data_IF_886364001376
#
_entry.id   IF_886364001376
#
_cell.length_a   1.000
_cell.length_b   1.000
_cell.length_c   1.000
_cell.angle_alpha   90.00
_cell.angle_beta   90.00
_cell.angle_gamma   90.00
#
_symmetry.space_group_name_H-M   'P 1'
#
loop_
_entity.id
_entity.type
_entity.pdbx_description
1 polymer ?
#
# COMPACT_ATOMS: atom_id res chain seq x y z
N UNK A 1 24.77 23.34 -2.82
CA UNK A 1 24.09 22.56 -2.74
C UNK A 1 22.33 22.91 -3.74
N UNK A 2 22.14 22.81 -4.80
CA UNK A 2 20.81 22.48 -5.35
C UNK A 2 20.14 21.94 -4.73
N UNK A 3 19.21 21.79 -3.48
CA UNK A 3 17.80 21.42 -3.25
C UNK A 3 16.80 20.48 -3.93
N UNK A 4 16.93 19.41 -4.27
CA UNK A 4 15.89 18.52 -5.33
C UNK A 4 14.64 18.74 -4.91
N UNK A 5 13.93 19.46 -5.22
CA UNK A 5 11.95 19.11 -4.72
C UNK A 5 11.91 17.45 -4.34
N UNK A 6 11.99 16.86 -3.10
CA UNK A 6 11.16 16.08 -2.98
C UNK A 6 10.23 15.65 -3.14
N UNK A 7 9.88 15.26 -4.14
CA UNK A 7 8.72 14.25 -4.70
C UNK A 7 7.74 13.82 -3.99
N UNK A 8 6.77 14.65 -3.41
CA UNK A 8 5.58 13.99 -2.74
C UNK A 8 5.28 12.11 -3.00
N UNK A 9 5.43 11.68 -2.34
CA UNK A 9 5.20 10.32 -2.61
C UNK A 9 4.18 9.61 -2.86
N UNK A 10 3.40 10.12 -3.84
CA UNK A 10 2.00 9.97 -4.70
C UNK A 10 0.81 10.98 -3.86
N UNK A 11 -0.22 10.26 -3.89
CA UNK A 11 -1.30 11.09 -3.62
C UNK A 11 -2.11 9.55 -3.07
N UNK A 12 -3.05 9.62 -2.29
CA UNK A 12 -3.86 9.11 -1.55
C UNK A 12 -4.23 9.06 -0.56
N UNK A 13 -4.51 7.67 0.15
CA UNK A 13 -5.04 7.96 1.88
C UNK A 13 -3.98 7.01 2.64
N UNK A 14 -4.34 7.15 4.04
CA UNK A 14 -3.60 6.42 5.25
C UNK A 14 -4.64 5.94 5.99
N UNK A 15 -4.63 4.06 6.15
CA UNK A 15 -5.30 3.51 6.52
C UNK A 15 -4.51 3.09 7.93
N UNK A 16 -5.44 2.88 9.00
CA UNK A 16 -4.94 2.28 10.13
C UNK A 16 -5.32 0.84 10.27
N UNK A 17 -4.59 -0.45 10.26
CA UNK A 17 -5.43 -1.27 10.02
C UNK A 17 -5.96 -2.00 11.48
N UNK A 18 -6.85 -2.47 11.19
CA UNK A 18 -7.28 -3.24 12.41
C UNK A 18 -7.52 -5.19 12.13
N UNK A 19 -7.50 -5.44 10.91
CA UNK A 19 -7.29 -6.83 10.62
C UNK A 19 -5.57 -7.35 10.14
N UNK A 20 -5.83 -8.52 10.07
CA UNK A 20 -4.12 -8.77 10.37
C UNK A 20 -3.72 -9.35 8.10
N UNK A 21 -5.09 -8.72 7.51
CA UNK A 21 -4.86 -9.32 6.15
C UNK A 21 -4.46 -7.84 5.31
N UNK A 22 -3.59 -8.00 4.81
CA UNK A 22 -3.78 -6.82 3.94
C UNK A 22 -3.09 -7.52 2.52
N UNK A 23 -4.41 -6.80 1.58
CA UNK A 23 -5.01 -6.98 0.50
C UNK A 23 -4.87 -6.13 -0.70
N UNK A 24 -4.65 -6.99 -2.38
CA UNK A 24 -4.21 -5.86 -3.29
C UNK A 24 -5.66 -5.05 -3.26
N UNK A 25 -5.10 -4.10 -3.83
CA UNK A 25 -6.55 -2.55 -3.51
C UNK A 25 -7.04 -2.71 -4.73
N UNK A 26 -6.30 -3.41 -5.84
CA UNK A 26 -6.86 -3.22 -7.01
C UNK A 26 -6.29 -5.09 -8.09
N UNK A 27 -6.67 -4.95 -9.45
CA UNK A 27 -6.39 -6.19 -9.77
C UNK A 27 -4.95 -5.42 -10.54
N UNK A 28 -3.71 -6.43 -11.08
CA UNK A 28 -2.74 -6.07 -11.23
C UNK A 28 -1.70 -6.79 -11.46
N UNK A 29 -0.17 -6.36 -11.08
CA UNK A 29 1.11 -7.12 -10.62
C UNK A 29 1.75 -6.20 -9.39
N UNK A 30 1.96 -7.78 -8.83
CA UNK A 30 2.68 -6.89 -7.84
C UNK A 30 4.27 -7.01 -8.16
N UNK A 31 4.57 -5.59 -8.64
CA UNK A 31 6.10 -5.51 -9.54
C UNK A 31 7.17 -5.55 -8.09
N UNK A 32 6.88 -5.12 -6.76
CA UNK A 32 7.88 -5.16 -5.72
C UNK A 32 7.21 -5.81 -4.50
N UNK A 33 8.28 -6.48 -3.80
CA UNK A 33 7.69 -6.29 -2.26
C UNK A 33 9.06 -5.90 -1.40
N UNK A 34 8.94 -5.52 -0.89
CA UNK A 34 10.20 -4.69 0.05
C UNK A 34 10.41 -5.84 0.70
N UNK A 35 12.14 -5.97 1.01
CA UNK A 35 13.10 -6.91 2.05
C UNK A 35 12.39 -7.52 2.91
N UNK A 36 11.99 -6.56 3.78
CA UNK A 36 11.71 -6.44 4.89
C UNK A 36 10.00 -6.71 4.92
N UNK A 37 9.12 -7.30 3.70
CA UNK A 37 8.20 -7.46 3.50
C UNK A 37 6.72 -6.51 4.10
N UNK A 38 7.32 -5.17 4.63
CA UNK A 38 6.61 -4.36 5.39
C UNK A 38 5.80 -3.66 4.05
N UNK A 39 6.26 -3.70 2.85
CA UNK A 39 4.82 -2.89 1.71
C UNK A 39 5.50 -3.61 0.78
N UNK A 40 4.42 -3.35 -0.80
CA UNK A 40 4.64 -3.80 -2.11
C UNK A 40 3.90 -2.78 -2.80
N UNK A 41 4.96 -2.70 -3.99
CA UNK A 41 4.08 -2.29 -5.27
C UNK A 41 3.13 -2.78 -6.27
N UNK A 42 2.08 -2.61 -6.79
CA UNK A 42 1.34 -3.11 -7.24
C UNK A 42 0.83 -1.95 -8.81
N UNK A 43 1.19 -2.58 -9.93
CA UNK A 43 1.31 -1.71 -11.01
C UNK A 43 -0.23 -2.47 -12.05
N UNK A 44 -1.08 -1.05 -12.30
CA UNK A 44 -2.42 -1.86 -12.67
C UNK A 44 -2.44 -1.97 -14.30
N UNK A 45 -3.30 -3.01 -14.87
CA UNK A 45 -3.24 -3.08 -16.53
C UNK A 45 -3.26 -1.64 -17.09
N UNK A 46 -4.03 -0.25 -16.46
CA UNK A 46 -3.81 1.21 -16.49
C UNK A 46 -2.82 1.91 -16.43
N UNK A 47 -1.96 0.98 -15.90
CA UNK A 47 -0.41 1.63 -15.97
C UNK A 47 -0.46 2.81 -14.19
N UNK A 48 -1.61 2.65 -13.69
CA UNK A 48 -1.44 3.14 -12.08
C UNK A 48 -0.25 2.32 -11.87
N UNK A 49 0.59 2.85 -10.85
CA UNK A 49 1.55 2.29 -9.79
C UNK A 49 0.93 2.52 -8.44
N UNK A 50 0.62 1.67 -7.40
CA UNK A 50 0.17 1.98 -6.02
C UNK A 50 1.29 0.83 -5.19
N UNK A 51 1.58 2.22 -3.94
CA UNK A 51 2.74 1.47 -2.77
C UNK A 51 1.56 1.67 -2.15
N UNK A 52 1.40 0.16 -1.33
CA UNK A 52 0.84 -0.18 0.06
C UNK A 52 2.33 -0.54 0.86
N UNK A 53 2.14 0.45 1.86
CA UNK A 53 3.24 0.51 2.66
C UNK A 53 2.45 0.09 4.27
N UNK A 54 2.85 -0.70 4.75
CA UNK A 54 2.21 -0.95 6.51
C UNK A 54 3.33 -0.26 7.52
N UNK A 55 2.79 0.80 8.08
CA UNK A 55 2.80 1.42 9.09
C UNK A 55 4.09 2.61 8.92
N UNK A 56 4.98 3.28 9.78
CA UNK A 56 5.65 4.41 9.27
C UNK A 56 7.08 3.79 10.31
N UNK A 57 8.33 3.91 9.06
CA UNK A 57 9.52 3.51 9.81
C UNK A 57 9.77 1.83 9.97
N UNK A 58 8.85 0.60 9.61
CA UNK A 58 8.32 -0.36 10.09
C UNK A 58 9.78 -1.30 9.24
N UNK A 59 10.38 -0.60 8.27
CA UNK A 59 11.66 -1.47 8.01
C UNK A 59 12.49 -1.58 9.07
N UNK A 60 12.50 -0.59 10.20
CA UNK A 60 13.41 -1.12 10.82
C UNK A 60 13.13 -2.53 12.00
N UNK A 61 12.24 -2.77 11.69
CA UNK A 61 11.36 -4.47 12.28
C UNK A 61 11.86 -5.23 11.24
N UNK A 62 12.85 -5.35 10.45
CA UNK A 62 13.19 -6.42 9.91
C UNK A 62 12.76 -7.85 9.37
N UNK A 63 11.64 -7.35 9.04
CA UNK A 63 10.40 -8.12 8.66
C UNK A 63 9.79 -9.15 9.71
N UNK A 64 9.90 -8.41 11.09
CA UNK A 64 9.38 -9.22 11.94
C UNK A 64 7.80 -8.50 11.81
N UNK A 65 7.04 -9.81 11.95
CA UNK A 65 5.52 -9.08 12.47
C UNK A 65 4.99 -8.99 10.21
N UNK A 66 6.02 -9.69 10.00
CA UNK A 66 5.18 -10.00 8.07
C UNK A 66 5.24 -11.01 7.55
N UNK A 67 4.18 -11.55 7.35
CA UNK A 67 4.49 -12.98 6.39
C UNK A 67 3.93 -12.53 4.97
N UNK A 68 5.05 -12.82 4.28
CA UNK A 68 4.60 -12.49 2.45
C UNK A 68 3.44 -13.88 1.99
N UNK A 69 2.71 -13.22 1.26
CA UNK A 69 1.57 -14.86 1.11
C UNK A 69 1.35 -14.78 -0.44
N UNK A 70 1.85 -13.75 -1.10
CA UNK A 70 2.22 -13.64 -3.06
C UNK A 70 3.65 -13.38 -2.93
N UNK A 71 4.09 -13.69 -4.51
CA UNK A 71 6.10 -13.21 -4.54
C UNK A 71 5.75 -12.13 -5.59
N UNK A 72 6.99 -11.68 -5.72
CA UNK A 72 7.22 -10.54 -7.01
C UNK A 72 6.88 -11.39 -8.37
N UNK A 73 6.13 -10.65 -9.12
CA UNK A 73 5.60 -10.86 -10.77
C UNK A 73 4.35 -11.99 -10.56
N UNK A 74 3.76 -11.69 -9.17
CA UNK A 74 2.85 -12.77 -9.54
C UNK A 74 1.33 -11.62 -9.56
N UNK A 75 0.67 -11.79 -10.43
CA UNK A 75 -0.81 -11.16 -11.31
C UNK A 75 -1.95 -11.59 -9.85
N UNK A 76 -2.20 -10.23 -9.95
CA UNK A 76 -3.53 -10.40 -8.17
C UNK A 76 -4.83 -10.01 -9.04
N UNK A 77 -5.78 -9.92 -8.39
CA UNK A 77 -7.16 -9.57 -8.03
C UNK A 77 -7.25 -8.61 -6.90
N UNK A 78 -8.58 -7.74 -7.02
CA UNK A 78 -8.86 -6.66 -6.14
C UNK A 78 -9.11 -7.33 -5.29
N UNK A 79 -9.12 -7.48 -3.77
CA UNK A 79 -9.36 -8.45 -2.30
C UNK A 79 -8.33 -9.50 -2.43
N UNK A 80 -7.37 -9.77 -3.13
CA UNK A 80 -6.39 -10.79 -2.84
C UNK A 80 -5.46 -10.49 -1.82
N UNK A 81 -5.16 -11.51 -0.92
CA UNK A 81 -4.15 -11.47 -0.23
C UNK A 81 -3.23 -11.72 -0.51
N UNK A 82 -2.52 -10.07 0.28
CA UNK A 82 -0.49 -10.15 -0.32
C UNK A 82 0.39 -10.57 0.51
N UNK A 83 -0.35 -9.51 2.19
CA UNK A 83 0.66 -10.08 3.27
C UNK A 83 -0.71 -10.28 4.35
N UNK A 84 0.17 -10.87 5.48
CA UNK A 84 -0.30 -11.34 6.95
C UNK A 84 0.22 -10.49 7.93
N UNK A 85 -0.17 -9.75 8.79
CA UNK A 85 0.20 -9.21 9.60
C UNK A 85 0.41 -9.17 11.00
N UNK A 86 1.57 -9.67 11.83
CA UNK A 86 1.23 -9.75 13.50
C UNK A 86 1.10 -8.49 14.19
N UNK A 87 -0.25 -8.18 14.13
CA UNK A 87 -0.70 -7.18 14.58
C UNK A 87 -0.58 -6.60 16.17
N UNK A 88 -0.31 -7.78 16.73
CA UNK A 88 0.10 -7.25 18.24
C UNK A 88 1.24 -6.86 18.64
N UNK A 89 2.24 -7.68 18.06
CA UNK A 89 3.56 -7.54 17.61
C UNK A 89 3.73 -6.27 16.74
N UNK A 90 3.45 -5.93 15.50
CA UNK A 90 3.50 -4.65 15.27
C UNK A 90 3.33 -3.32 16.27
N UNK A 91 1.63 -3.51 16.43
CA UNK A 91 1.20 -1.92 17.36
C UNK A 91 1.93 -2.00 19.00
N UNK A 92 3.11 -3.14 19.30
CA UNK A 92 4.06 -3.14 20.20
C UNK A 92 5.02 -2.39 19.48
N UNK A 93 5.83 -2.54 18.55
CA UNK A 93 7.30 -2.44 18.28
C UNK A 93 7.14 -1.51 17.67
N UNK A 94 6.13 -1.10 15.99
CA UNK A 94 6.38 -0.34 15.42
C UNK A 94 6.00 1.34 16.07
N UNK A 95 6.87 2.47 15.59
CA UNK A 95 6.75 3.24 15.21
C UNK A 95 5.57 4.18 15.26
N UNK A 96 4.60 3.57 14.40
CA UNK A 96 3.15 3.83 14.08
C UNK A 96 2.93 2.71 12.80
N UNK A 97 1.32 1.95 13.28
CA UNK A 97 0.65 1.33 12.43
C UNK A 97 -0.37 2.11 10.83
N UNK A 98 0.07 3.39 11.17
CA UNK A 98 -0.81 4.30 10.25
C UNK A 98 -0.27 4.05 8.40
N UNK A 99 -0.50 2.95 7.95
CA UNK A 99 -0.29 2.69 6.87
C UNK A 99 -0.77 3.58 5.77
N UNK A 100 0.29 3.86 4.98
CA UNK A 100 -0.09 4.17 3.45
C UNK A 100 -0.58 4.02 2.17
N UNK A 101 -1.59 3.97 1.68
CA UNK A 101 -2.05 3.53 0.34
C UNK A 101 -2.16 4.59 -1.01
N UNK A 102 -0.75 4.85 -1.76
CA UNK A 102 -0.71 5.88 -3.07
C UNK A 102 -0.35 5.78 -3.84
N UNK A 103 -1.17 6.11 -4.85
CA UNK A 103 -0.59 6.38 -6.35
C UNK A 103 0.69 6.84 -6.55
N UNK A 104 2.15 6.16 -6.49
CA UNK A 104 3.21 6.87 -6.97
C UNK A 104 3.40 7.76 -8.44
N UNK A 105 2.70 7.46 -8.84
CA UNK A 105 2.96 7.99 -10.34
C UNK A 105 1.58 8.98 -10.58
N UNK A 106 0.77 9.53 -9.78
CA UNK A 106 -0.41 10.50 -9.87
C UNK A 106 -0.27 11.44 -10.98
N UNK A 107 0.78 12.35 -11.21
CA UNK A 107 1.24 13.03 -11.84
C UNK A 107 0.60 12.66 -13.65
N UNK A 108 1.01 11.31 -14.15
CA UNK A 108 0.27 10.82 -15.08
C UNK A 108 -1.31 10.46 -15.32
N UNK A 109 -1.82 10.95 -14.51
CA UNK A 109 -3.35 10.77 -14.09
C UNK A 109 -3.86 12.43 -14.16
N UNK A 110 -4.92 12.70 -13.98
CA UNK A 110 -5.81 13.46 -14.59
C UNK A 110 -6.01 13.89 -12.98
N UNK A 111 -5.82 13.14 -11.69
CA UNK A 111 -6.02 13.29 -10.40
C UNK A 111 -6.94 11.95 -9.99
N UNK A 112 -7.04 11.97 -8.64
CA UNK A 112 -7.27 11.41 -7.29
C UNK A 112 -8.50 11.52 -6.93
N UNK A 113 -9.63 10.99 -6.69
CA UNK A 113 -11.06 11.50 -5.77
C UNK A 113 -10.98 10.46 -4.55
N UNK A 114 -11.29 11.15 -3.75
CA UNK A 114 -10.77 10.21 -2.07
C UNK A 114 -12.85 9.55 -2.22
N UNK A 115 -12.78 8.38 -1.54
CA UNK A 115 -13.91 7.57 -1.55
C UNK A 115 -13.63 7.24 -0.24
N UNK A 116 -13.29 7.05 -0.21
CA UNK A 116 -12.81 6.28 1.63
C UNK A 116 -13.32 7.63 2.99
N UNK A 117 -14.30 7.44 4.07
CA UNK A 117 -14.90 7.68 5.16
C UNK A 117 -14.86 7.14 5.88
N UNK A 118 -13.98 7.80 7.30
CA UNK A 118 -14.29 6.44 8.12
C UNK A 118 -13.80 5.20 8.40
N UNK A 119 -14.17 3.83 8.84
CA UNK A 119 -14.24 2.61 8.69
C UNK A 119 -14.45 2.17 7.04
N UNK A 120 -13.29 1.42 7.30
CA UNK A 120 -13.22 0.59 5.56
C UNK A 120 -13.15 -0.72 5.75
N UNK A 121 -13.71 -1.26 5.15
CA UNK A 121 -13.56 -3.16 4.63
C UNK A 121 -12.45 -3.34 3.55
N UNK A 122 -11.38 -4.16 4.49
CA UNK A 122 -10.47 -4.87 3.12
C UNK A 122 -10.97 -5.13 1.83
N UNK A 123 -10.72 -4.97 0.61
CA UNK A 123 -11.25 -5.66 -0.72
C UNK A 123 -12.77 -5.84 -0.82
N UNK A 124 -13.24 -4.69 0.03
CA UNK A 124 -15.00 -4.37 -0.30
C UNK A 124 -14.82 -2.61 -0.27
N UNK A 125 -14.18 -1.91 0.76
CA UNK A 125 -14.65 -0.69 0.49
C UNK A 125 -13.35 0.03 -0.27
N UNK A 126 -13.81 0.83 -1.55
CA UNK A 126 -12.69 1.51 -2.16
C UNK A 126 -12.30 2.81 -1.62
N UNK A 127 -10.73 3.06 -1.68
CA UNK A 127 -10.16 3.85 -1.29
C UNK A 127 -10.66 4.92 -2.06
N UNK A 128 -9.91 5.03 -2.69
CA UNK A 128 -9.81 6.28 -3.94
C UNK A 128 -10.20 5.92 -5.49
N UNK A 129 -10.90 6.53 -6.08
CA UNK A 129 -10.90 6.44 -7.66
C UNK A 129 -9.50 7.00 -8.62
N UNK A 130 -9.04 6.79 -9.09
CA UNK A 130 -7.39 7.32 -10.17
C UNK A 130 -8.85 7.70 -11.30
N UNK A 131 -8.34 9.10 -11.94
CA UNK A 131 -9.30 9.47 -12.94
C UNK A 131 -8.09 9.81 -14.35
N UNK A 132 -8.66 8.83 -15.32
CA UNK A 132 -7.61 8.58 -16.31
C UNK A 132 -7.55 10.24 -17.04
N UNK A 133 -6.41 10.60 -18.17
CA UNK A 133 -6.49 11.83 -19.26
C UNK A 133 -7.64 11.64 -20.34
#
# INVERSE_FOLDING_TARGET
MKPSPVKRSGDGVAVKPTDKTVVSPAAGTIVKIFNTNHAFCLETEKGAEIVVHMGIDTVALNGQGFKRLVEEGAEVTAGQPVLELDLDFLNANARSMISPVVCSNIDDFSGLVIKADGHVVAGQTPLYEIKSK
#
